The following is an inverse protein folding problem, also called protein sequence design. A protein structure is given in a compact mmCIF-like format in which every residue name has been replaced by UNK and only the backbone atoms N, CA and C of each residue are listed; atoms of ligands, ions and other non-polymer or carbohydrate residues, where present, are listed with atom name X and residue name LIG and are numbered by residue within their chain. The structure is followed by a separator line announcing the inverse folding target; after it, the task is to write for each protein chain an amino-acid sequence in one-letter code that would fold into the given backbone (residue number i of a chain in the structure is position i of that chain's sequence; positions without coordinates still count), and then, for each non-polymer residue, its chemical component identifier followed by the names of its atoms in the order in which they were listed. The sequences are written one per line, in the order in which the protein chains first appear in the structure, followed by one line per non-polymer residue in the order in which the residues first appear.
data_IF_521320561368
#
_entry.id   IF_521320561368
#
_cell.length_a   1.000
_cell.length_b   1.000
_cell.length_c   1.000
_cell.angle_alpha   90.00
_cell.angle_beta   90.00
_cell.angle_gamma   90.00
#
_symmetry.space_group_name_H-M   'P 1'
#
loop_
_entity.id
_entity.type
_entity.pdbx_description
1 polymer ?
#
# COMPACT_ATOMS: atom_id res chain seq x y z
N UNK A 1 3.83 14.48 -10.30
CA UNK A 1 3.42 13.20 -10.38
C UNK A 1 3.81 12.57 -11.83
N UNK A 2 5.56 12.39 -11.71
CA UNK A 2 5.94 12.26 -12.97
C UNK A 2 7.29 10.93 -12.86
N UNK A 3 7.58 10.40 -11.69
CA UNK A 3 8.22 9.77 -11.34
C UNK A 3 8.14 8.47 -11.74
N UNK A 4 7.51 7.69 -12.31
CA UNK A 4 6.78 6.55 -12.59
C UNK A 4 7.06 6.18 -14.29
N UNK A 5 6.89 7.55 -15.16
CA UNK A 5 7.13 7.22 -16.35
C UNK A 5 8.61 7.00 -17.02
N UNK A 6 9.52 7.52 -15.94
CA UNK A 6 10.64 6.88 -16.23
C UNK A 6 11.54 6.13 -15.54
N UNK A 7 10.54 5.17 -15.31
CA UNK A 7 11.19 3.40 -14.62
C UNK A 7 11.30 2.36 -16.10
N UNK A 8 11.88 2.49 -17.18
CA UNK A 8 12.12 1.34 -18.12
C UNK A 8 13.37 0.60 -17.65
N UNK A 9 12.99 -0.30 -16.84
CA UNK A 9 13.60 -1.36 -16.48
C UNK A 9 14.36 -2.07 -17.37
N UNK A 10 15.51 -1.57 -18.24
CA UNK A 10 16.36 -2.53 -18.96
C UNK A 10 16.59 -2.61 -18.29
N UNK A 11 16.47 -4.25 -17.99
CA UNK A 11 17.65 -5.34 -17.79
C UNK A 11 17.99 -6.49 -18.77
N UNK A 12 18.99 -5.93 -19.31
CA UNK A 12 19.69 -7.04 -20.61
C UNK A 12 19.92 -8.16 -20.07
N UNK A 13 19.74 -9.14 -20.72
CA UNK A 13 20.25 -11.14 -21.59
C UNK A 13 19.95 -11.72 -19.82
N UNK A 14 19.07 -12.57 -20.60
CA UNK A 14 19.05 -13.85 -20.52
C UNK A 14 17.37 -14.42 -20.46
N UNK A 15 17.41 -14.45 -21.85
CA UNK A 15 15.39 -14.40 -22.60
C UNK A 15 14.41 -15.05 -21.80
N UNK A 16 14.54 -16.44 -21.45
CA UNK A 16 12.98 -16.84 -21.05
C UNK A 16 12.75 -16.75 -19.47
N UNK A 17 13.59 -17.24 -18.73
CA UNK A 17 13.41 -17.35 -17.66
C UNK A 17 13.53 -15.60 -16.66
N UNK A 18 14.10 -14.81 -17.44
CA UNK A 18 14.36 -13.61 -16.80
C UNK A 18 13.08 -12.86 -16.69
N UNK A 19 12.38 -13.02 -18.04
CA UNK A 19 11.16 -11.86 -18.63
C UNK A 19 10.13 -12.23 -17.63
N UNK A 20 9.39 -14.08 -17.57
CA UNK A 20 8.69 -14.37 -17.22
C UNK A 20 8.93 -13.22 -15.52
N UNK A 21 9.75 -13.47 -14.46
CA UNK A 21 10.94 -12.72 -13.20
C UNK A 21 10.16 -11.30 -13.44
N UNK A 22 10.58 -10.79 -14.38
CA UNK A 22 10.28 -9.28 -14.60
C UNK A 22 8.75 -8.62 -14.82
N UNK A 23 8.12 -9.68 -15.80
CA UNK A 23 6.73 -9.22 -15.92
C UNK A 23 5.94 -9.57 -14.50
N UNK A 24 6.70 -10.57 -14.03
CA UNK A 24 5.88 -10.58 -12.61
C UNK A 24 5.96 -9.49 -11.31
N UNK A 25 7.41 -9.34 -11.50
CA UNK A 25 7.76 -7.85 -10.67
C UNK A 25 6.82 -6.40 -11.09
N UNK A 26 6.93 -6.26 -12.29
CA UNK A 26 6.31 -5.08 -13.07
C UNK A 26 4.54 -4.78 -12.37
N UNK A 27 3.92 -6.33 -12.80
CA UNK A 27 2.52 -6.64 -11.98
C UNK A 27 2.24 -6.41 -11.13
N UNK A 28 3.57 -6.53 -9.92
CA UNK A 28 3.11 -6.79 -8.46
C UNK A 28 3.32 -5.45 -8.09
N UNK A 29 4.33 -4.43 -9.15
CA UNK A 29 4.66 -2.65 -8.77
C UNK A 29 3.04 -1.91 -9.13
N UNK A 30 2.72 -2.34 -9.82
CA UNK A 30 1.85 -1.64 -10.91
C UNK A 30 0.53 -2.06 -9.71
N UNK A 31 0.23 -3.26 -9.14
CA UNK A 31 -0.45 -3.32 -7.91
C UNK A 31 -0.26 -2.30 -6.98
N UNK A 32 0.72 -2.76 -6.31
CA UNK A 32 1.29 -1.61 -5.36
C UNK A 32 0.94 -0.30 -5.65
N UNK A 33 1.16 0.50 -6.90
CA UNK A 33 0.71 1.52 -7.21
C UNK A 33 -0.34 1.80 -7.06
N UNK A 34 -1.31 1.35 -7.75
CA UNK A 34 -3.10 1.61 -7.46
C UNK A 34 -3.29 1.06 -6.33
N UNK A 35 -2.91 0.30 -4.74
CA UNK A 35 -3.32 0.14 -3.83
C UNK A 35 -2.61 1.64 -2.82
N UNK A 36 -1.74 2.38 -2.95
CA UNK A 36 -1.32 3.60 -2.73
C UNK A 36 -1.95 4.32 -2.93
N UNK A 37 -2.91 4.63 -4.16
CA UNK A 37 -4.14 5.53 -4.29
C UNK A 37 -5.09 5.65 -3.47
N UNK A 38 -5.33 4.25 -3.69
CA UNK A 38 -6.41 4.27 -2.54
C UNK A 38 -6.23 4.62 -1.22
N UNK A 39 -5.89 4.05 -0.28
CA UNK A 39 -4.73 3.97 0.54
C UNK A 39 -4.92 5.57 0.95
N UNK A 40 -4.44 6.46 0.06
CA UNK A 40 -4.14 7.51 0.25
C UNK A 40 -5.51 8.57 0.38
N UNK A 41 -6.78 7.44 -0.22
CA UNK A 41 -8.10 8.47 -0.36
C UNK A 41 -8.69 8.14 0.43
N UNK A 42 -8.81 6.85 1.44
CA UNK A 42 -9.27 6.77 2.50
C UNK A 42 -8.24 7.36 3.70
N UNK A 43 -7.14 7.26 3.52
CA UNK A 43 -6.54 8.04 4.58
C UNK A 43 -7.13 10.01 5.15
N UNK A 44 -7.53 9.93 3.54
CA UNK A 44 -7.93 11.55 3.70
C UNK A 44 -9.54 11.58 3.85
N UNK A 45 -10.15 10.64 3.78
CA UNK A 45 -11.40 10.23 4.41
C UNK A 45 -11.23 10.25 6.24
N UNK A 46 -10.76 9.35 6.39
CA UNK A 46 -10.74 9.33 7.81
C UNK A 46 -10.25 10.74 8.43
N UNK A 47 -9.29 11.11 7.94
CA UNK A 47 -8.31 11.89 8.50
C UNK A 47 -9.61 13.20 8.33
N UNK A 48 -10.59 13.40 7.23
CA UNK A 48 -11.70 14.26 7.54
C UNK A 48 -12.70 14.45 8.54
N UNK A 49 -12.61 12.71 9.45
CA UNK A 49 -13.50 12.93 10.87
C UNK A 49 -12.57 13.89 11.72
N UNK A 50 -13.39 14.68 12.45
CA UNK A 50 -12.87 16.42 13.10
C UNK A 50 -13.67 16.44 14.03
N UNK A 51 -14.74 15.40 14.66
CA UNK A 51 -15.67 15.06 15.42
C UNK A 51 -14.99 14.48 15.83
N UNK A 52 -14.95 14.06 17.30
CA UNK A 52 -14.39 12.69 18.12
C UNK A 52 -15.72 11.81 18.51
N UNK A 53 -15.63 10.46 17.90
CA UNK A 53 -16.76 9.68 18.34
C UNK A 53 -16.70 9.75 19.77
N UNK A 54 -18.33 9.96 20.21
CA UNK A 54 -18.23 9.90 21.82
C UNK A 54 -18.30 8.66 22.24
N UNK A 55 -18.13 7.66 21.67
CA UNK A 55 -17.95 5.83 21.61
C UNK A 55 -16.57 6.01 21.98
N UNK A 56 -16.13 5.82 23.08
CA UNK A 56 -14.45 4.93 23.25
C UNK A 56 -13.95 3.59 21.99
N UNK A 57 -15.02 2.84 22.18
CA UNK A 57 -14.46 1.34 21.02
C UNK A 57 -14.15 2.39 19.94
N UNK A 58 -15.14 3.38 19.11
CA UNK A 58 -15.38 4.17 17.99
C UNK A 58 -13.66 4.79 17.37
N UNK A 59 -13.61 5.60 18.78
CA UNK A 59 -12.19 6.46 19.17
C UNK A 59 -11.39 5.39 19.02
N UNK A 60 -10.97 4.55 19.43
CA UNK A 60 -9.86 3.61 19.51
C UNK A 60 -9.69 2.84 18.13
N UNK A 61 -10.96 2.54 17.17
CA UNK A 61 -10.83 1.96 15.98
C UNK A 61 -10.57 2.69 14.81
N UNK A 62 -10.73 4.18 14.95
CA UNK A 62 -10.12 5.15 14.26
C UNK A 62 -9.12 5.32 14.41
N UNK A 63 -8.46 5.79 15.81
CA UNK A 63 -7.21 5.89 15.73
C UNK A 63 -6.48 4.51 15.19
N UNK A 64 -6.49 3.01 15.40
CA UNK A 64 -6.10 1.98 14.72
C UNK A 64 -6.05 2.16 13.54
N UNK A 65 -6.68 2.48 12.77
CA UNK A 65 -6.72 2.79 11.34
C UNK A 65 -5.51 3.87 10.47
N UNK A 66 -6.08 5.24 11.46
CA UNK A 66 -4.67 6.09 11.46
C UNK A 66 -3.49 5.70 11.58
N UNK A 67 -3.28 4.96 12.69
CA UNK A 67 -1.87 3.89 13.01
C UNK A 67 -1.65 2.76 11.37
N UNK A 68 -2.54 2.55 11.19
CA UNK A 68 -2.33 1.38 9.82
C UNK A 68 -1.95 2.33 8.77
N UNK A 69 -2.80 3.49 8.15
CA UNK A 69 -2.07 4.01 7.50
C UNK A 69 -1.09 4.87 7.19
N UNK A 70 -0.49 5.10 8.36
CA UNK A 70 0.93 5.54 8.48
C UNK A 70 1.85 4.88 8.12
N UNK A 71 1.88 3.76 9.14
CA UNK A 71 2.53 2.50 8.89
C UNK A 71 2.59 1.72 7.40
N UNK A 72 1.50 1.38 6.24
CA UNK A 72 1.34 1.23 5.23
C UNK A 72 2.40 2.50 4.30
N UNK A 73 1.97 3.72 4.91
CA UNK A 73 2.70 4.72 3.77
C UNK A 73 3.95 4.43 4.33
N UNK A 74 4.83 4.52 4.79
CA UNK A 74 6.12 4.28 5.66
C UNK A 74 6.78 3.03 5.05
N UNK A 75 6.06 1.82 5.03
CA UNK A 75 6.52 0.45 4.64
C UNK A 75 6.58 0.47 2.78
N UNK A 76 5.53 1.70 2.24
CA UNK A 76 5.56 1.89 0.95
C UNK A 76 6.34 2.78 0.33
N UNK A 77 7.23 3.82 1.26
CA UNK A 77 8.43 4.33 1.16
C UNK A 77 9.44 3.91 1.15
N UNK A 78 9.63 2.91 2.24
CA UNK A 78 10.83 2.11 2.16
C UNK A 78 10.95 1.30 1.04
N UNK A 79 9.78 0.82 0.50
CA UNK A 79 10.14 0.05 -0.66
C UNK A 79 10.39 0.09 -2.11
N UNK A 80 10.13 1.69 -2.10
CA UNK A 80 10.32 2.31 -3.22
C UNK A 80 11.69 2.96 -3.17
N UNK A 81 12.23 3.25 -1.97
CA UNK A 81 13.61 3.76 -1.98
C UNK A 81 14.73 2.63 -2.13
N UNK A 82 14.28 1.27 -1.91
CA UNK A 82 15.16 -0.15 -1.86
C UNK A 82 14.88 -0.02 -3.67
N UNK A 83 13.94 0.40 -4.12
CA UNK A 83 13.92 -0.18 -5.73
C UNK A 83 14.97 1.42 -6.63
N UNK A 84 14.77 2.42 -5.68
CA UNK A 84 15.17 3.50 -6.28
C UNK A 84 16.99 3.30 -6.53
N UNK A 85 17.30 3.04 -4.92
CA UNK A 85 18.93 2.51 -4.76
C UNK A 85 19.52 1.22 -5.70
N UNK A 86 18.16 0.88 -5.88
CA UNK A 86 19.01 -0.72 -6.73
C UNK A 86 19.61 -1.47 -5.48
N UNK A 87 19.15 -1.44 -4.46
CA UNK A 87 19.95 -2.09 -3.33
C UNK A 87 19.49 -3.45 -2.58
N UNK A 88 18.34 -3.76 -3.26
CA UNK A 88 17.36 -5.28 -3.40
C UNK A 88 17.80 -5.74 -4.43
N UNK A 89 17.55 -7.51 -3.98
CA UNK A 89 17.50 -8.87 -4.83
C UNK A 89 16.11 -8.96 -5.42
N UNK A 90 15.87 -8.80 -6.38
CA UNK A 90 14.38 -9.06 -7.10
C UNK A 90 13.69 -10.24 -6.06
N UNK A 91 14.26 -11.27 -5.31
CA UNK A 91 13.84 -12.02 -4.80
C UNK A 91 13.11 -11.24 -3.66
N UNK A 92 13.89 -10.88 -2.96
CA UNK A 92 13.51 -10.05 -1.90
C UNK A 92 12.29 -8.97 -1.87
N UNK A 93 12.25 -8.65 -3.03
CA UNK A 93 11.60 -7.50 -3.30
C UNK A 93 10.52 -7.66 -3.38
N UNK A 94 10.36 -9.37 -4.42
CA UNK A 94 9.10 -9.29 -4.92
C UNK A 94 8.12 -9.73 -3.31
N UNK A 95 9.02 -10.54 -1.80
CA UNK A 95 8.38 -10.66 -1.26
C UNK A 95 7.80 -9.44 0.23
N UNK A 96 8.79 -7.97 -0.42
CA UNK A 96 8.95 -7.27 0.24
C UNK A 96 7.24 -6.83 -0.38
N UNK A 97 7.27 -6.82 -1.55
CA UNK A 97 6.07 -5.93 -2.41
C UNK A 97 4.51 -7.16 -1.93
N UNK A 98 5.02 -8.55 -2.08
CA UNK A 98 3.81 -9.07 -1.65
C UNK A 98 2.89 -9.01 0.16
N UNK A 99 4.06 -8.94 0.67
CA UNK A 99 3.63 -8.63 2.21
C UNK A 99 3.08 -7.15 2.53
N UNK A 100 3.63 -6.69 1.72
CA UNK A 100 2.88 -5.05 1.18
C UNK A 100 1.50 -5.07 0.82
N UNK A 101 1.02 -6.06 -0.02
CA UNK A 101 0.16 -6.09 -1.06
C UNK A 101 -0.80 -7.13 0.18
N UNK A 102 -0.54 -7.95 1.28
CA UNK A 102 -1.29 -8.53 1.90
C UNK A 102 -1.92 -7.19 3.32
N UNK A 103 -0.88 -6.23 3.45
CA UNK A 103 -0.90 -5.30 4.41
C UNK A 103 -2.02 -4.36 3.89
N UNK A 104 -2.18 -4.38 2.66
CA UNK A 104 -3.59 -3.59 1.92
C UNK A 104 -4.71 -4.05 2.30
N UNK A 105 -4.19 -5.65 2.19
CA UNK A 105 -6.06 -6.19 2.35
C UNK A 105 -6.68 -6.06 3.43
N UNK A 106 -5.68 -6.34 4.46
CA UNK A 106 -6.09 -6.05 5.85
C UNK A 106 -6.51 -4.81 6.08
N UNK A 107 -5.95 -3.97 5.70
CA UNK A 107 -6.08 -2.10 6.00
C UNK A 107 -7.54 -1.86 5.16
N UNK A 108 -7.11 -2.65 4.02
CA UNK A 108 -9.26 -2.22 3.38
C UNK A 108 -10.56 -2.85 4.21
N UNK A 109 -10.26 -4.67 4.46
CA UNK A 109 -10.44 -4.86 5.12
C UNK A 109 -11.31 -4.38 6.67
N UNK A 110 -10.74 -3.55 7.49
CA UNK A 110 -10.49 -3.20 8.71
C UNK A 110 -11.34 -1.49 8.45
N UNK A 111 -10.83 -1.11 7.49
CA UNK A 111 -11.95 0.33 7.42
C UNK A 111 -13.38 0.06 6.83
N UNK A 112 -13.16 -1.16 5.70
CA UNK A 112 -14.80 -1.65 5.54
C UNK A 112 -15.49 -1.91 6.69
N UNK A 113 -15.11 -2.70 7.95
CA UNK A 113 -15.92 -2.67 9.07
C UNK A 113 -16.18 -1.65 9.58
N UNK A 114 -15.11 -0.89 9.82
CA UNK A 114 -15.39 0.74 10.84
C UNK A 114 -16.41 1.34 9.94
N UNK A 115 -16.58 1.46 8.40
CA UNK A 115 -17.46 2.07 7.47
C UNK A 115 -19.28 1.97 7.78
N UNK A 116 -19.04 0.47 8.00
CA UNK A 116 -20.02 -0.38 8.36
C UNK A 116 -20.69 0.25 9.40
N UNK A 117 -19.91 -0.06 10.89
CA UNK A 117 -20.37 0.49 12.08
C UNK A 117 -20.61 1.29 12.19
N UNK A 118 -19.78 2.90 11.45
CA UNK A 118 -19.75 4.10 11.63
C UNK A 118 -21.54 4.43 10.72
N UNK A 119 -21.99 3.52 9.53
CA UNK A 119 -22.91 3.76 8.91
C UNK A 119 -24.02 3.04 9.53
N UNK A 120 -24.29 1.84 10.24
CA UNK A 120 -25.56 1.65 10.79
C UNK A 120 -26.18 2.43 11.91
N UNK A 121 -25.64 3.47 12.67
CA UNK A 121 -26.30 4.12 13.67
C UNK A 121 -25.94 5.83 12.50
N UNK A 122 -26.25 6.24 11.32
CA UNK A 122 -26.36 7.06 11.00
C UNK A 122 -28.41 7.35 10.73
#
# INVERSE_FOLDING_TARGET
MEVLMHCKFKLNGMDNVTKNSTEQLQGLLIRMERNNNIVRQLSKKINAYTSEPTNPSRFEKLHELRRGFMFFNAQQKHIMGLIEQRRVSSIKLKEDIKLHLNQFKKLEKDIAAYLLDVNQYS
#
